data_IF_888959167465
#
_entry.id   IF_888959167465
#
_cell.length_a   1.000
_cell.length_b   1.000
_cell.length_c   1.000
_cell.angle_alpha   90.00
_cell.angle_beta   90.00
_cell.angle_gamma   90.00
#
_symmetry.space_group_name_H-M   'P 1'
#
loop_
_entity.id
_entity.type
_entity.pdbx_description
1 polymer ?
#
# COMPACT_ATOMS: atom_id res chain seq x y z
N UNK A 1 37.28 -15.11 6.86
CA UNK A 1 36.89 -15.53 6.14
C UNK A 1 35.69 -15.98 6.50
N UNK A 2 34.42 -15.91 5.46
CA UNK A 2 33.17 -16.95 5.23
C UNK A 2 33.12 -17.32 3.95
N UNK A 3 32.90 -18.41 4.51
CA UNK A 3 32.56 -19.65 2.65
C UNK A 3 30.85 -19.41 2.42
N UNK A 4 31.01 -18.72 1.11
CA UNK A 4 29.44 -18.65 1.00
C UNK A 4 29.05 -20.27 0.28
N UNK A 5 27.82 -20.33 0.99
CA UNK A 5 27.27 -21.91 0.79
C UNK A 5 26.36 -22.36 -0.35
N UNK A 6 25.43 -20.69 -0.34
CA UNK A 6 24.60 -20.54 -1.23
C UNK A 6 24.83 -19.71 -2.75
N UNK A 7 25.78 -19.64 -2.94
CA UNK A 7 26.70 -18.78 -4.54
C UNK A 7 26.20 -17.51 -4.65
N UNK A 8 25.05 -17.17 -3.95
CA UNK A 8 24.24 -16.08 -4.26
C UNK A 8 24.01 -14.94 -3.45
N UNK A 9 25.02 -15.08 -2.68
CA UNK A 9 24.44 -13.90 -1.26
C UNK A 9 26.25 -13.02 -1.59
N UNK A 10 25.60 -11.88 -2.18
CA UNK A 10 27.07 -10.51 -2.14
C UNK A 10 26.65 -9.40 -1.27
N UNK A 11 27.50 -9.19 -0.32
CA UNK A 11 27.59 -8.73 0.89
C UNK A 11 27.90 -7.24 0.42
N UNK A 12 27.29 -6.09 1.03
CA UNK A 12 28.06 -4.63 0.88
C UNK A 12 28.23 -3.98 2.31
N UNK A 13 29.33 -2.94 2.31
CA UNK A 13 29.83 -1.92 2.81
C UNK A 13 28.42 -1.68 3.62
N UNK A 14 28.19 -1.98 5.02
CA UNK A 14 26.77 -1.39 5.63
C UNK A 14 25.70 -2.11 5.92
N UNK A 15 25.97 -3.47 5.40
CA UNK A 15 25.00 -4.39 6.06
C UNK A 15 25.01 -5.32 6.94
N UNK A 16 24.44 -5.95 7.89
CA UNK A 16 24.88 -6.39 9.38
C UNK A 16 24.21 -8.00 8.95
N UNK A 17 26.10 -8.25 9.50
CA UNK A 17 26.06 -9.79 9.81
C UNK A 17 25.50 -10.61 11.09
N UNK A 18 25.30 -11.31 11.70
CA UNK A 18 25.09 -12.23 13.18
C UNK A 18 25.47 -13.54 13.14
N UNK A 19 26.20 -13.70 13.99
CA UNK A 19 26.76 -15.64 14.36
C UNK A 19 26.57 -15.45 16.04
N UNK A 20 26.38 -16.60 16.15
CA UNK A 20 26.58 -17.60 17.84
C UNK A 20 27.94 -17.31 18.65
N UNK A 21 28.09 -16.47 19.35
CA UNK A 21 29.42 -16.22 19.99
C UNK A 21 28.54 -16.67 21.24
N UNK A 22 29.52 -17.20 22.06
CA UNK A 22 29.18 -17.88 23.79
C UNK A 22 27.60 -17.93 24.33
N UNK A 23 26.73 -18.96 23.22
CA UNK A 23 25.52 -18.69 23.55
C UNK A 23 24.74 -17.56 22.91
N UNK A 24 25.10 -16.64 22.73
CA UNK A 24 24.29 -15.58 22.68
C UNK A 24 24.84 -14.85 20.64
N UNK A 25 23.81 -14.78 20.18
CA UNK A 25 23.34 -14.00 18.91
C UNK A 25 24.60 -12.45 18.95
N UNK A 26 24.95 -12.22 18.71
CA UNK A 26 26.02 -11.23 17.82
C UNK A 26 26.33 -10.63 17.34
N UNK A 27 25.81 -9.40 16.44
CA UNK A 27 25.54 -8.79 15.31
C UNK A 27 27.40 -8.05 14.94
N UNK A 28 27.48 -7.97 13.93
CA UNK A 28 28.32 -6.76 13.14
C UNK A 28 27.89 -5.93 12.14
N UNK A 29 27.85 -4.61 11.92
CA UNK A 29 27.67 -4.23 10.59
C UNK A 29 29.02 -4.33 9.74
N UNK A 30 29.08 -4.51 8.55
CA UNK A 30 30.42 -3.88 7.92
C UNK A 30 30.44 -3.16 7.53
N UNK A 31 32.00 -2.98 7.70
CA UNK A 31 32.74 -1.55 7.60
C UNK A 31 33.70 -1.36 6.34
N UNK A 32 34.35 -2.79 5.74
CA UNK A 32 34.69 -3.01 4.58
C UNK A 32 34.44 -4.48 4.42
N UNK A 33 35.01 -4.77 2.74
CA UNK A 33 34.57 -5.96 2.04
C UNK A 33 36.24 -6.32 1.50
N UNK A 34 36.83 -6.97 2.27
CA UNK A 34 38.69 -6.96 2.13
C UNK A 34 37.95 -7.72 0.55
N UNK A 35 37.51 -8.99 0.73
CA UNK A 35 37.66 -9.91 -0.84
C UNK A 35 36.12 -10.78 -0.57
N UNK A 36 35.57 -10.56 -1.94
CA UNK A 36 34.40 -11.10 -2.35
C UNK A 36 34.47 -11.58 -3.68
N UNK A 37 33.99 -13.39 -3.28
CA UNK A 37 33.58 -13.91 -4.60
C UNK A 37 32.98 -14.82 -4.58
N UNK A 38 32.66 -16.28 -5.65
CA UNK A 38 31.92 -17.02 -5.43
C UNK A 38 31.35 -18.17 -4.59
N UNK A 39 32.53 -18.13 -3.84
CA UNK A 39 33.07 -19.52 -2.61
C UNK A 39 33.15 -18.59 -1.49
N UNK A 40 33.57 -17.22 -1.12
CA UNK A 40 33.95 -16.76 -0.26
C UNK A 40 34.07 -15.36 0.08
N UNK A 41 33.84 -15.15 1.02
CA UNK A 41 33.50 -13.44 1.72
C UNK A 41 34.87 -13.33 2.80
N UNK A 42 36.24 -12.12 2.34
CA UNK A 42 36.48 -11.88 3.17
C UNK A 42 36.26 -10.31 3.86
N UNK A 43 36.26 -10.28 4.94
CA UNK A 43 35.81 -9.24 5.88
C UNK A 43 36.68 -9.01 7.41
N UNK A 44 37.22 -7.52 7.12
CA UNK A 44 37.76 -7.24 8.65
C UNK A 44 37.09 -6.94 9.76
N UNK A 45 37.47 -8.12 10.75
CA UNK A 45 36.23 -7.58 12.60
C UNK A 45 37.39 -7.72 13.18
N UNK A 46 37.07 -7.06 14.28
CA UNK A 46 37.81 -6.56 15.25
C UNK A 46 37.23 -7.88 16.60
N UNK A 47 36.18 -8.50 15.89
CA UNK A 47 35.65 -9.72 16.96
C UNK A 47 36.43 -10.86 16.43
N UNK A 48 36.67 -11.69 17.52
CA UNK A 48 37.53 -13.14 17.20
C UNK A 48 36.05 -13.89 16.76
N UNK A 49 36.36 -15.08 15.89
CA UNK A 49 34.63 -15.84 15.67
C UNK A 49 35.71 -17.15 15.60
N UNK A 50 35.36 -18.69 15.77
CA UNK A 50 35.79 -19.28 15.93
C UNK A 50 35.69 -20.21 14.77
N UNK A 51 36.29 -20.64 13.81
CA UNK A 51 36.15 -21.59 12.60
C UNK A 51 34.91 -22.59 13.15
N UNK A 52 34.06 -22.74 11.72
CA UNK A 52 33.06 -23.53 11.88
C UNK A 52 31.87 -22.67 12.48
N UNK A 53 31.91 -21.47 12.60
CA UNK A 53 30.74 -20.50 13.14
C UNK A 53 29.88 -20.31 11.48
N UNK A 54 28.89 -20.81 12.34
CA UNK A 54 27.40 -20.09 10.93
C UNK A 54 27.13 -18.96 10.90
N UNK A 55 27.63 -17.91 10.30
CA UNK A 55 27.15 -16.61 9.85
C UNK A 55 25.81 -16.14 8.85
N UNK A 56 25.07 -15.53 9.74
CA UNK A 56 23.61 -14.69 9.45
C UNK A 56 23.86 -13.61 8.84
N UNK A 57 22.94 -13.23 7.42
CA UNK A 57 22.82 -11.84 6.78
C UNK A 57 21.33 -11.74 8.18
N UNK A 58 21.93 -10.35 8.88
CA UNK A 58 21.01 -9.48 10.50
C UNK A 58 20.67 -8.51 8.89
N UNK A 59 20.92 -7.65 8.67
CA UNK A 59 20.94 -6.28 7.97
C UNK A 59 20.84 -6.38 6.12
N UNK A 60 20.48 -5.90 5.66
CA UNK A 60 20.82 -5.48 3.72
C UNK A 60 20.55 -3.92 3.81
N UNK A 61 21.41 -3.35 3.82
CA UNK A 61 21.10 -1.60 3.54
C UNK A 61 20.96 -1.89 2.24
N UNK A 62 21.09 -2.63 1.18
CA UNK A 62 20.34 -2.36 -0.04
C UNK A 62 18.98 -2.51 -0.10
N UNK A 63 18.50 -3.47 0.49
CA UNK A 63 17.19 -4.00 0.92
C UNK A 63 16.44 -3.05 1.74
N UNK A 64 16.95 -2.05 2.28
CA UNK A 64 16.37 -1.21 3.55
C UNK A 64 16.23 0.19 2.67
N UNK A 65 17.12 0.70 1.76
CA UNK A 65 16.90 1.68 0.85
C UNK A 65 16.00 1.20 -0.21
N UNK A 66 15.82 -0.09 -0.66
CA UNK A 66 14.76 0.18 -1.73
C UNK A 66 13.34 -0.18 -0.92
N UNK A 67 13.34 -0.21 0.14
CA UNK A 67 11.97 -0.52 0.78
C UNK A 67 11.56 1.23 1.21
N UNK A 68 12.68 2.01 1.52
CA UNK A 68 12.67 3.07 1.69
C UNK A 68 11.88 3.92 0.22
N UNK A 69 12.69 3.61 -0.69
CA UNK A 69 12.00 4.25 -1.85
C UNK A 69 10.75 3.47 -1.92
N UNK A 70 10.68 2.19 -2.28
CA UNK A 70 9.35 1.89 -1.87
C UNK A 70 8.16 2.55 -1.41
N UNK A 71 8.14 2.46 0.18
CA UNK A 71 7.39 3.48 0.85
C UNK A 71 7.34 4.89 -0.06
N UNK A 72 7.87 5.25 -0.08
CA UNK A 72 7.60 6.83 -1.03
C UNK A 72 6.84 6.72 -2.52
N UNK A 73 7.38 5.55 -3.17
CA UNK A 73 6.24 5.70 -4.26
C UNK A 73 5.08 5.29 -3.67
N UNK A 74 4.64 3.83 -3.01
CA UNK A 74 3.58 3.59 -2.88
C UNK A 74 2.59 4.37 -2.21
N UNK A 75 2.89 5.81 -1.49
CA UNK A 75 1.91 6.78 -1.34
C UNK A 75 1.40 7.56 -2.99
N UNK A 76 2.28 7.28 -4.27
CA UNK A 76 1.67 7.34 -5.04
C UNK A 76 0.51 6.61 -6.07
N UNK A 77 0.69 5.69 -5.67
CA UNK A 77 -1.03 4.46 -5.95
C UNK A 77 -1.93 4.58 -5.81
N UNK A 78 -2.51 6.33 -5.46
CA UNK A 78 -3.79 7.04 -5.28
C UNK A 78 -4.63 6.16 -7.02
N UNK A 79 -5.82 5.54 -6.25
CA UNK A 79 -7.17 5.92 -7.50
C UNK A 79 -7.21 7.09 -8.09
N UNK A 80 -7.20 6.78 -9.27
CA UNK A 80 -7.80 7.99 -9.99
C UNK A 80 -9.11 8.32 -9.91
N UNK A 81 -9.81 9.40 -10.00
CA UNK A 81 -11.26 9.99 -9.90
C UNK A 81 -11.23 10.78 -10.92
N UNK A 82 -12.47 10.72 -11.81
CA UNK A 82 -12.87 11.86 -12.87
C UNK A 82 -14.38 12.49 -12.33
N UNK A 83 -14.01 13.91 -11.64
CA UNK A 83 -15.20 14.58 -11.75
C UNK A 83 -15.96 14.99 -12.60
N UNK A 84 -17.15 15.42 -13.08
CA UNK A 84 -17.91 16.09 -13.92
C UNK A 84 -18.96 16.89 -12.98
N UNK A 85 -18.77 18.15 -12.68
CA UNK A 85 -19.41 19.21 -12.24
C UNK A 85 -20.54 19.84 -13.62
N UNK A 86 -21.61 19.63 -12.73
CA UNK A 86 -23.06 20.33 -13.39
C UNK A 86 -23.91 21.04 -12.76
N UNK A 87 -24.27 22.02 -13.25
CA UNK A 87 -25.70 22.53 -13.02
C UNK A 87 -26.58 22.47 -13.24
N UNK A 88 -27.86 22.77 -12.99
CA UNK A 88 -29.25 23.10 -13.47
C UNK A 88 -29.15 24.69 -13.49
N UNK A 89 -30.33 24.98 -14.32
CA UNK A 89 -31.02 26.64 -14.30
C UNK A 89 -31.24 27.36 -13.26
N UNK A 90 -31.61 26.38 -11.78
CA UNK A 90 -32.27 26.88 -10.88
C UNK A 90 -30.66 27.65 -9.68
N UNK A 91 -29.69 26.93 -10.31
CA UNK A 91 -27.89 26.84 -9.91
C UNK A 91 -27.97 25.78 -8.87
N UNK A 92 -28.05 24.74 -9.19
CA UNK A 92 -28.62 23.74 -7.83
C UNK A 92 -27.43 22.66 -8.63
N UNK A 93 -26.07 22.54 -8.11
CA UNK A 93 -24.90 21.98 -8.50
C UNK A 93 -24.95 20.06 -8.35
N UNK A 94 -24.04 19.79 -8.91
CA UNK A 94 -23.85 18.74 -9.07
C UNK A 94 -22.68 17.99 -9.15
N UNK A 95 -22.01 16.79 -8.49
CA UNK A 95 -20.74 16.38 -8.82
C UNK A 95 -21.19 14.66 -9.07
N UNK A 96 -20.71 14.41 -10.18
CA UNK A 96 -20.54 13.37 -10.60
C UNK A 96 -19.04 12.64 -10.61
N UNK A 97 -19.19 11.12 -9.78
CA UNK A 97 -17.58 10.77 -9.47
C UNK A 97 -17.79 9.57 -10.44
N UNK A 98 -16.33 9.49 -11.07
CA UNK A 98 -15.91 8.18 -12.01
C UNK A 98 -14.78 7.34 -11.22
N UNK A 99 -15.00 6.04 -10.69
CA UNK A 99 -13.41 5.85 -10.60
C UNK A 99 -13.57 3.95 -10.82
N UNK A 100 -12.24 3.42 -10.99
CA UNK A 100 -12.40 1.93 -11.18
C UNK A 100 -11.46 0.81 -9.87
N UNK A 101 -12.21 0.00 -10.03
CA UNK A 101 -11.83 -0.91 -8.58
C UNK A 101 -12.45 -2.29 -9.16
N UNK A 102 -10.62 -3.00 -9.46
CA UNK A 102 -10.86 -4.36 -9.81
C UNK A 102 -11.44 -4.52 -10.94
N UNK A 103 -11.78 -3.83 -12.50
CA UNK A 103 -11.59 -3.22 -13.57
C UNK A 103 -13.40 -3.10 -13.38
N UNK A 104 -14.16 -3.14 -12.14
CA UNK A 104 -15.36 -2.50 -11.93
C UNK A 104 -15.33 -0.94 -11.76
N UNK A 105 -16.48 -0.12 -12.89
CA UNK A 105 -16.57 1.32 -12.70
C UNK A 105 -17.76 1.37 -11.36
N UNK A 106 -17.27 2.11 -10.94
CA UNK A 106 -17.41 2.86 -9.57
C UNK A 106 -18.30 4.21 -10.24
N UNK A 107 -19.47 4.72 -9.89
CA UNK A 107 -19.75 6.06 -10.10
C UNK A 107 -21.08 6.51 -8.87
N UNK A 108 -20.99 7.80 -8.83
CA UNK A 108 -22.15 8.28 -7.90
C UNK A 108 -22.12 9.43 -8.24
N UNK A 109 -23.33 10.54 -7.90
CA UNK A 109 -23.95 11.71 -7.85
C UNK A 109 -24.09 12.11 -6.63
N UNK A 110 -23.51 13.02 -6.70
CA UNK A 110 -22.88 13.64 -4.85
C UNK A 110 -23.98 15.22 -5.66
N UNK A 111 -25.26 15.55 -4.95
CA UNK A 111 -25.99 16.76 -4.60
C UNK A 111 -24.97 17.83 -3.98
N UNK A 112 -24.86 19.14 -4.58
CA UNK A 112 -24.14 20.48 -3.28
C UNK A 112 -25.41 20.99 -2.65
N UNK A 113 -25.23 20.83 -1.51
CA UNK A 113 -26.22 21.57 -0.59
C UNK A 113 -25.64 22.45 -0.49
N UNK A 114 -25.90 23.58 -1.04
CA UNK A 114 -25.49 25.07 -1.29
C UNK A 114 -25.84 25.87 -2.11
N UNK A 115 -26.12 27.13 -1.84
CA UNK A 115 -26.79 28.26 -2.70
C UNK A 115 -25.48 28.98 -3.15
N UNK A 116 -25.58 28.22 -4.85
CA UNK A 116 -24.96 29.10 -5.53
C UNK A 116 -25.43 30.66 -6.02
N UNK A 117 -24.78 31.47 -5.25
CA UNK A 117 -25.18 32.73 -6.14
C UNK A 117 -25.07 33.48 -7.54
N UNK A 118 -25.32 34.10 -7.75
CA UNK A 118 -24.65 34.98 -9.18
C UNK A 118 -23.68 36.14 -8.68
N UNK A 119 -22.44 36.48 -8.95
CA UNK A 119 -21.69 36.96 -8.42
C UNK A 119 -21.63 38.28 -8.49
N UNK A 120 -21.28 39.21 -7.69
CA UNK A 120 -21.76 40.73 -7.49
C UNK A 120 -20.60 41.36 -8.09
N UNK A 121 -19.94 40.79 -8.19
CA UNK A 121 -18.70 41.50 -8.40
C UNK A 121 -17.27 40.55 -9.63
N UNK A 122 -16.65 39.72 -8.69
CA UNK A 122 -15.89 38.72 -9.61
C UNK A 122 -16.45 36.91 -9.76
N UNK A 123 -16.65 36.74 -11.23
CA UNK A 123 -17.27 34.81 -10.86
C UNK A 123 -16.04 34.02 -10.34
N UNK A 124 -16.10 32.70 -10.23
CA UNK A 124 -15.12 31.53 -9.63
C UNK A 124 -15.27 31.44 -11.11
N UNK A 125 -13.67 30.70 -11.18
CA UNK A 125 -13.12 30.46 -12.33
C UNK A 125 -12.91 28.56 -12.64
N UNK A 126 -12.50 28.30 -13.31
CA UNK A 126 -12.86 26.41 -13.47
C UNK A 126 -11.13 26.33 -12.76
N UNK A 127 -10.12 26.90 -12.88
CA UNK A 127 -9.01 27.03 -12.74
C UNK A 127 -8.56 26.75 -10.95
N UNK A 128 -9.99 27.91 -10.57
CA UNK A 128 -10.01 28.08 -8.85
C UNK A 128 -10.73 26.80 -8.58
N UNK A 129 -11.92 26.30 -9.32
CA UNK A 129 -12.35 24.79 -9.03
C UNK A 129 -11.82 23.74 -9.18
N UNK A 130 -10.94 23.36 -9.75
CA UNK A 130 -9.87 22.82 -9.80
C UNK A 130 -8.97 22.58 -9.10
N UNK A 131 -8.14 23.72 -9.01
CA UNK A 131 -7.11 23.94 -7.48
C UNK A 131 -7.49 23.68 -6.35
N UNK A 132 -8.99 23.64 -5.71
CA UNK A 132 -10.02 22.97 -4.66
C UNK A 132 -9.91 22.11 -4.54
N UNK A 133 -10.67 21.29 -5.39
CA UNK A 133 -11.07 20.28 -5.71
C UNK A 133 -10.10 18.82 -5.57
N UNK A 134 -8.94 19.37 -6.81
CA UNK A 134 -7.70 18.39 -6.69
C UNK A 134 -6.63 18.39 -5.02
N UNK A 135 -7.10 18.96 -4.30
CA UNK A 135 -6.46 18.84 -2.81
C UNK A 135 -6.95 17.80 -2.27
N UNK A 136 -6.18 16.43 -2.66
CA UNK A 136 -6.71 15.45 -1.82
C UNK A 136 -6.18 14.56 -0.58
N UNK A 137 -5.03 15.38 -0.20
CA UNK A 137 -4.25 14.78 0.59
C UNK A 137 -4.81 14.00 1.70
N UNK A 138 -4.07 12.63 2.08
CA UNK A 138 -4.73 12.17 2.89
C UNK A 138 -5.65 11.12 2.64
N UNK A 139 -6.56 11.11 1.43
CA UNK A 139 -7.06 10.20 0.93
C UNK A 139 -6.45 9.32 0.00
N UNK A 140 -6.78 7.91 -0.69
CA UNK A 140 -6.18 7.00 -1.26
C UNK A 140 -6.67 7.69 -2.68
N UNK A 141 -7.03 8.79 -3.07
CA UNK A 141 -7.63 8.89 -4.62
C UNK A 141 -6.43 10.32 -4.76
N UNK A 142 -6.48 10.38 -6.19
CA UNK A 142 -6.00 11.75 -7.01
C UNK A 142 -7.27 11.95 -7.75
N UNK A 143 -7.11 13.53 -8.29
CA UNK A 143 -8.30 13.91 -9.06
C UNK A 143 -7.50 14.03 -10.73
N UNK A 144 -7.89 12.92 -11.59
CA UNK A 144 -7.31 12.59 -12.58
C UNK A 144 -7.81 13.81 -13.67
N UNK A 145 -8.98 14.09 -13.78
CA UNK A 145 -9.70 15.03 -14.73
C UNK A 145 -11.12 15.80 -13.69
N UNK A 146 -11.26 16.88 -14.06
CA UNK A 146 -12.35 17.39 -14.20
C UNK A 146 -13.14 18.23 -14.73
N UNK A 147 -14.36 17.72 -15.39
CA UNK A 147 -15.28 18.66 -16.58
C UNK A 147 -16.08 19.28 -15.87
N UNK A 148 -16.55 20.06 -16.79
CA UNK A 148 -17.85 20.94 -16.41
C UNK A 148 -18.62 21.66 -17.68
N UNK A 149 -19.75 21.09 -16.97
CA UNK A 149 -21.51 21.01 -17.85
C UNK A 149 -22.38 22.24 -17.15
N UNK A 150 -22.72 22.91 -18.22
CA UNK A 150 -23.64 24.03 -18.00
C UNK A 150 -22.68 25.12 -16.84
N UNK A 151 -21.72 25.44 -16.96
CA UNK A 151 -21.42 26.24 -15.68
C UNK A 151 -21.83 27.50 -15.99
N UNK A 152 -22.33 28.39 -14.84
CA UNK A 152 -22.81 30.05 -15.40
C UNK A 152 -21.67 30.59 -15.39
N UNK A 153 -21.73 31.82 -16.34
CA UNK A 153 -20.60 32.68 -16.88
C UNK A 153 -20.75 33.40 -15.49
N UNK A 154 -21.88 33.97 -14.73
CA UNK A 154 -21.58 34.70 -13.45
C UNK A 154 -22.22 33.49 -12.14
N UNK A 155 -21.22 32.76 -12.42
CA UNK A 155 -21.68 31.31 -10.72
C UNK A 155 -20.33 32.29 -9.97
N UNK A 156 -20.78 31.92 -8.56
CA UNK A 156 -20.12 32.16 -7.42
C UNK A 156 -20.34 31.01 -6.21
N UNK A 157 -18.76 30.88 -5.55
CA UNK A 157 -19.06 29.38 -4.77
C UNK A 157 -17.58 29.94 -4.04
N UNK A 158 -18.15 30.18 -3.40
CA UNK A 158 -17.11 30.44 -1.21
C UNK A 158 -16.23 28.98 -1.65
N UNK A 159 -14.78 29.70 -1.62
CA UNK A 159 -13.94 28.49 -1.09
C UNK A 159 -14.27 27.36 0.26
N UNK A 160 -15.01 27.79 1.07
CA UNK A 160 -15.34 27.25 2.08
C UNK A 160 -15.99 25.70 1.47
N UNK A 161 -17.40 26.34 0.82
CA UNK A 161 -18.36 25.42 -0.07
C UNK A 161 -17.27 24.39 -0.69
N UNK A 162 -16.36 25.03 -1.69
CA UNK A 162 -15.93 23.82 -2.26
C UNK A 162 -15.18 23.25 -1.82
N UNK A 163 -14.31 23.33 -0.44
CA UNK A 163 -13.49 22.58 1.02
C UNK A 163 -14.88 21.65 1.41
N UNK A 164 -15.99 21.93 1.46
CA UNK A 164 -17.20 21.24 2.11
C UNK A 164 -16.80 19.74 0.85
N UNK A 165 -17.87 20.59 -0.21
CA UNK A 165 -17.84 19.31 -1.83
C UNK A 165 -16.62 18.68 -1.92
N UNK A 166 -15.30 19.03 -1.56
CA UNK A 166 -14.18 17.96 -1.76
C UNK A 166 -14.34 17.33 -0.78
N UNK A 167 -14.82 17.81 0.61
CA UNK A 167 -14.46 16.30 1.78
C UNK A 167 -15.90 15.62 1.84
N UNK A 168 -16.65 15.43 1.27
CA UNK A 168 -17.92 15.00 1.19
C UNK A 168 -17.76 13.95 0.21
N UNK A 169 -17.40 14.24 -1.39
CA UNK A 169 -17.21 13.00 -2.50
C UNK A 169 -15.70 12.18 -2.40
N UNK A 170 -14.76 12.97 -1.41
CA UNK A 170 -13.87 11.90 -1.06
C UNK A 170 -14.34 11.18 0.08
N UNK A 171 -14.86 11.24 1.42
CA UNK A 171 -15.59 10.44 2.43
C UNK A 171 -16.50 9.40 1.53
N UNK A 172 -17.28 9.81 0.38
CA UNK A 172 -18.03 8.88 -0.01
C UNK A 172 -17.62 7.56 -0.84
N UNK A 173 -16.92 8.23 -1.82
CA UNK A 173 -15.68 7.42 -2.75
C UNK A 173 -14.97 6.62 -1.37
N UNK A 174 -14.91 7.03 -0.43
CA UNK A 174 -13.94 6.31 0.10
C UNK A 174 -14.64 5.13 1.29
N UNK A 175 -16.09 5.52 1.24
CA UNK A 175 -17.24 4.25 2.07
C UNK A 175 -17.35 3.59 1.14
N UNK A 176 -17.59 3.50 -0.38
CA UNK A 176 -17.51 3.07 -1.19
C UNK A 176 -16.64 1.86 -1.59
N UNK A 177 -15.48 2.52 -1.64
CA UNK A 177 -14.35 1.89 -1.65
C UNK A 177 -13.74 0.50 -0.55
N UNK A 178 -14.18 1.11 0.90
CA UNK A 178 -14.26 0.22 2.05
C UNK A 178 -15.61 -1.17 1.64
N UNK A 179 -16.69 -0.43 1.02
CA UNK A 179 -17.63 -1.08 1.16
C UNK A 179 -17.70 -2.50 0.40
N UNK A 180 -16.64 -2.01 -0.73
CA UNK A 180 -16.18 -2.78 -1.92
C UNK A 180 -15.49 -4.32 -1.83
N UNK A 181 -14.69 -3.57 -0.93
CA UNK A 181 -13.75 -4.81 -0.20
C UNK A 181 -13.59 -5.44 1.23
N UNK A 182 -14.88 -4.74 1.31
CA UNK A 182 -15.40 -5.51 2.97
C UNK A 182 -16.03 -6.74 2.35
N UNK A 183 -15.95 -7.71 2.95
CA UNK A 183 -16.12 -9.71 3.10
C UNK A 183 -17.77 -9.27 3.66
N UNK A 184 -19.08 -9.66 2.57
CA UNK A 184 -19.92 -9.85 3.23
C UNK A 184 -20.05 -11.44 4.88
N UNK A 185 -21.19 -11.09 5.72
CA UNK A 185 -21.07 -12.06 6.62
C UNK A 185 -21.60 -13.21 5.83
N UNK A 186 -22.40 -13.08 4.99
CA UNK A 186 -22.38 -14.66 4.42
C UNK A 186 -21.02 -15.44 3.54
N UNK A 187 -20.44 -14.59 3.03
CA UNK A 187 -19.22 -14.56 2.35
C UNK A 187 -18.09 -15.42 3.64
N UNK A 188 -17.84 -14.61 4.56
CA UNK A 188 -16.93 -14.87 5.56
C UNK A 188 -17.43 -16.52 6.31
N UNK A 189 -18.46 -16.37 6.18
CA UNK A 189 -19.39 -17.74 7.14
C UNK A 189 -18.63 -18.72 6.04
N UNK A 190 -18.71 -18.91 4.93
CA UNK A 190 -18.60 -19.79 4.07
C UNK A 190 -16.85 -19.92 3.96
N UNK A 191 -16.25 -19.01 3.69
CA UNK A 191 -14.62 -19.09 3.87
C UNK A 191 -14.48 -19.78 5.26
N UNK A 192 -15.09 -19.51 6.28
CA UNK A 192 -14.75 -19.68 7.76
C UNK A 192 -14.63 -21.50 7.56
N UNK A 193 -16.06 -22.15 6.83
CA UNK A 193 -16.55 -23.18 6.27
C UNK A 193 -15.20 -24.25 6.10
N UNK A 194 -14.80 -23.45 5.14
CA UNK A 194 -13.68 -24.20 3.91
C UNK A 194 -12.45 -23.97 4.39
N UNK A 195 -12.23 -23.32 5.60
CA UNK A 195 -10.88 -23.10 6.02
C UNK A 195 -10.96 -24.30 7.07
N UNK A 196 -11.74 -24.79 7.84
CA UNK A 196 -11.94 -25.53 9.15
C UNK A 196 -12.25 -27.03 8.65
N UNK A 197 -12.87 -27.19 7.46
CA UNK A 197 -13.01 -28.34 6.77
C UNK A 197 -11.38 -28.70 6.30
N UNK A 198 -10.57 -27.84 5.64
CA UNK A 198 -9.00 -27.92 5.23
C UNK A 198 -8.57 -28.45 6.64
N UNK A 199 -8.49 -27.53 8.03
CA UNK A 199 -7.73 -28.21 9.02
C UNK A 199 -8.26 -29.45 9.18
N UNK A 200 -9.65 -30.17 8.95
CA UNK A 200 -9.68 -31.17 9.98
C UNK A 200 -9.14 -32.32 8.94
N UNK A 201 -8.85 -32.02 7.25
CA UNK A 201 -8.59 -32.82 6.26
C UNK A 201 -7.19 -33.19 6.72
N UNK A 202 -6.33 -31.73 6.60
CA UNK A 202 -5.09 -31.71 7.31
C UNK A 202 -4.40 -32.68 9.13
N UNK A 203 -5.27 -32.70 10.01
CA UNK A 203 -4.95 -33.14 10.86
C UNK A 203 -5.15 -34.71 10.83
N UNK A 204 -6.36 -34.66 9.64
CA UNK A 204 -6.61 -36.36 9.54
C UNK A 204 -5.00 -36.89 8.56
N UNK A 205 -4.67 -36.32 7.38
CA UNK A 205 -3.78 -36.63 6.78
C UNK A 205 -2.15 -36.87 8.22
N UNK A 206 -2.47 -36.10 8.74
CA UNK A 206 -0.92 -35.92 9.74
C UNK A 206 -1.04 -37.02 10.93
N UNK A 207 -1.94 -37.21 11.11
CA UNK A 207 -2.78 -38.32 12.29
C UNK A 207 -2.29 -39.86 11.50
N UNK A 208 -2.64 -40.05 9.78
CA UNK A 208 -1.68 -40.65 9.41
C UNK A 208 -0.47 -41.11 8.94
N UNK A 209 0.05 -40.04 9.02
CA UNK A 209 1.22 -39.96 8.90
C UNK A 209 2.29 -40.32 9.76
N UNK A 210 1.96 -40.09 10.95
CA UNK A 210 2.14 -40.60 12.63
C UNK A 210 1.69 -42.17 12.79
N UNK A 211 1.00 -42.99 12.14
CA UNK A 211 0.91 -44.06 12.24
C UNK A 211 1.75 -44.77 11.21
N UNK A 212 2.55 -44.77 10.45
CA UNK A 212 3.65 -45.47 9.26
C UNK A 212 4.59 -45.19 9.69
N UNK A 213 5.24 -45.28 10.92
CA UNK A 213 6.70 -45.65 11.30
C UNK A 213 7.36 -46.89 10.67
N UNK A 214 7.81 -47.21 10.34
CA UNK A 214 8.38 -48.60 9.74
C UNK A 214 8.98 -48.55 10.86
N UNK A 215 8.82 -49.92 11.26
CA UNK A 215 9.70 -51.08 12.42
C UNK A 215 10.65 -51.49 11.60
N UNK A 216 12.35 -50.75 11.62
CA UNK A 216 13.44 -51.36 10.84
C UNK A 216 13.59 -52.54 12.11
N UNK A 217 13.29 -53.65 11.77
CA UNK A 217 13.91 -54.95 12.61
C UNK A 217 15.53 -55.02 11.88
N UNK A 218 16.23 -54.63 12.87
CA UNK A 218 17.34 -55.14 12.45
C UNK A 218 17.29 -57.00 12.60
#
# INVERSE_FOLDING_TARGET
EIKNKDNYITLKKGDGIAFKYNGKIKGIYLEDIVKQDENEIVINTTRLVKEGTEVFISFSKSIHENLKKFQKEVIKNHIPLSLTLSWNEDLTGFVNVEYYLDDELINFRHKVIGKFEKAKNKPITKEKIEKQLSKTGGTPFYIDEIKFHNMPDSLFIPISELNQIRREVLSQAQDLLLNHYTPTKKSVKATRKKLNKFYEDYESFNNLSKKKNPKISL
#
